data_IF_677545959408
#
_entry.id   IF_677545959408
#
_cell.length_a   1.000
_cell.length_b   1.000
_cell.length_c   1.000
_cell.angle_alpha   90.00
_cell.angle_beta   90.00
_cell.angle_gamma   90.00
#
_symmetry.space_group_name_H-M   'P 1'
#
loop_
_entity.id
_entity.type
_entity.pdbx_description
1 polymer ?
#
# COMPACT_ATOMS: atom_id res chain seq x y z
N UNK A 1 -3.23 -2.06 9.56
CA UNK A 1 -2.75 -1.70 11.22
C UNK A 1 -3.12 -1.02 11.94
N UNK A 2 -3.95 -1.31 12.99
CA UNK A 2 -4.76 -0.88 14.28
C UNK A 2 -3.84 0.25 14.52
N UNK A 3 -2.72 0.77 15.00
CA UNK A 3 -1.93 1.79 15.85
C UNK A 3 -1.50 2.97 14.65
N UNK A 4 -1.35 2.32 13.35
CA UNK A 4 -0.93 3.36 11.65
C UNK A 4 -2.66 3.77 11.77
N UNK A 5 -3.39 3.03 12.17
CA UNK A 5 -4.90 3.76 11.98
C UNK A 5 -5.13 5.06 12.65
N UNK A 6 -4.96 4.43 14.22
CA UNK A 6 -5.41 5.61 15.21
C UNK A 6 -4.65 6.61 15.21
N UNK A 7 -2.82 6.36 14.69
CA UNK A 7 -2.08 7.76 14.86
C UNK A 7 -2.19 8.46 13.81
N UNK A 8 -2.78 8.31 12.46
CA UNK A 8 -3.25 8.81 11.42
C UNK A 8 -4.82 9.68 11.92
N UNK A 9 -5.65 8.72 12.33
CA UNK A 9 -7.43 9.22 12.34
C UNK A 9 -6.85 10.42 13.63
N UNK A 10 -6.18 10.11 14.90
CA UNK A 10 -5.65 11.27 15.27
C UNK A 10 -5.16 13.10 15.30
N UNK A 11 -4.87 12.90 14.29
CA UNK A 11 -4.44 14.37 13.32
C UNK A 11 -5.35 14.62 12.45
N UNK A 12 -6.55 13.74 12.39
CA UNK A 12 -7.65 14.34 11.48
C UNK A 12 -8.18 13.55 10.19
N UNK A 13 -6.69 12.44 9.91
CA UNK A 13 -6.95 11.89 8.84
C UNK A 13 -8.22 10.68 8.63
N UNK A 14 -8.71 10.67 7.09
CA UNK A 14 -9.90 9.53 7.48
C UNK A 14 -9.06 8.46 6.27
N UNK A 15 -9.11 7.68 7.35
CA UNK A 15 -8.30 6.31 6.62
C UNK A 15 -9.47 5.28 6.26
N UNK A 16 -8.69 4.78 5.22
CA UNK A 16 -9.27 3.93 4.56
C UNK A 16 -8.43 2.56 4.31
N UNK A 17 -8.42 1.36 4.70
CA UNK A 17 -7.75 0.00 4.93
C UNK A 17 -7.82 -1.18 3.84
N UNK A 18 -6.85 -1.05 3.70
CA UNK A 18 -6.85 -2.45 2.21
C UNK A 18 -5.90 -3.43 2.83
N UNK A 19 -7.32 -4.78 2.37
CA UNK A 19 -6.36 -5.93 2.59
C UNK A 19 -6.25 -6.66 1.59
N UNK A 20 -4.71 -6.96 1.20
CA UNK A 20 -4.37 -7.47 -0.21
C UNK A 20 -4.93 -9.09 -0.28
N UNK A 21 -5.60 -9.53 -0.91
CA UNK A 21 -6.26 -10.92 -0.76
C UNK A 21 -5.19 -11.64 -2.11
N UNK A 22 -4.53 -12.98 -1.99
CA UNK A 22 -3.68 -13.37 -2.88
C UNK A 22 -3.79 -15.07 -3.17
N UNK A 23 -4.62 -15.49 -2.48
CA UNK A 23 -5.28 -16.64 -2.61
C UNK A 23 -5.08 -17.60 -4.20
N UNK A 24 -5.82 -16.33 -5.16
CA UNK A 24 -6.18 -16.92 -6.23
C UNK A 24 -5.88 -15.60 -7.08
N UNK A 25 -5.68 -15.80 -8.88
CA UNK A 25 -5.48 -15.09 -9.54
C UNK A 25 -6.64 -13.88 -9.63
N UNK A 26 -7.71 -14.21 -9.67
CA UNK A 26 -9.06 -13.25 -9.42
C UNK A 26 -9.17 -12.40 -8.01
N UNK A 27 -8.81 -13.13 -7.11
CA UNK A 27 -7.87 -12.35 -5.66
C UNK A 27 -7.05 -11.23 -6.23
N UNK A 28 -5.81 -11.49 -6.79
CA UNK A 28 -4.69 -10.69 -6.75
C UNK A 28 -5.37 -9.48 -7.76
N UNK A 29 -6.10 -10.15 -9.22
CA UNK A 29 -6.49 -8.60 -10.16
C UNK A 29 -7.77 -7.76 -9.51
N UNK A 30 -8.46 -8.49 -8.05
CA UNK A 30 -9.56 -7.57 -7.45
C UNK A 30 -9.14 -6.42 -6.74
N UNK A 31 -7.32 -7.40 -5.97
CA UNK A 31 -6.69 -6.24 -5.01
C UNK A 31 -6.18 -5.10 -5.52
N UNK A 32 -5.52 -5.53 -6.63
CA UNK A 32 -5.08 -4.78 -7.47
C UNK A 32 -5.98 -3.40 -8.33
N UNK A 33 -7.07 -3.77 -8.70
CA UNK A 33 -8.21 -2.57 -9.08
C UNK A 33 -8.35 -1.81 -7.48
N UNK A 34 -8.77 -2.54 -6.72
CA UNK A 34 -9.17 -1.74 -5.31
C UNK A 34 -7.74 -1.03 -4.68
N UNK A 35 -6.55 -1.91 -4.93
CA UNK A 35 -5.68 -0.98 -4.61
C UNK A 35 -5.54 0.61 -5.20
N UNK A 36 -5.52 0.40 -6.44
CA UNK A 36 -5.44 1.75 -7.83
C UNK A 36 -6.50 2.50 -7.37
N UNK A 37 -8.18 2.11 -7.05
CA UNK A 37 -9.13 3.00 -6.74
C UNK A 37 -8.37 3.87 -5.74
N UNK A 38 -8.14 3.01 -4.07
CA UNK A 38 -8.17 3.80 -3.50
C UNK A 38 -6.69 4.93 -3.60
N UNK A 39 -5.70 4.01 -4.41
CA UNK A 39 -4.50 5.51 -4.68
C UNK A 39 -4.99 6.91 -5.28
N UNK A 40 -6.08 6.76 -6.17
CA UNK A 40 -6.82 7.49 -6.97
C UNK A 40 -7.52 8.39 -6.02
N UNK A 41 -8.15 8.09 -4.96
CA UNK A 41 -8.87 8.99 -3.90
C UNK A 41 -7.84 9.06 -2.55
N UNK A 42 -6.81 9.16 -2.60
CA UNK A 42 -5.96 9.45 -1.14
C UNK A 42 -5.20 10.46 -1.78
N UNK A 43 -5.06 11.08 -0.57
CA UNK A 43 -3.75 12.02 -0.94
C UNK A 43 -2.23 11.61 0.07
N UNK A 44 -2.48 10.20 1.14
CA UNK A 44 -1.22 9.64 1.30
C UNK A 44 -1.40 8.73 1.33
N UNK A 45 -0.66 7.41 0.81
CA UNK A 45 -0.27 6.02 1.01
C UNK A 45 0.83 5.80 2.49
N UNK A 46 0.17 5.33 3.03
CA UNK A 46 0.45 4.78 4.36
C UNK A 46 1.10 2.91 4.52
N UNK A 47 2.35 2.69 4.37
CA UNK A 47 2.34 1.25 4.64
C UNK A 47 3.35 0.94 5.81
N UNK A 48 2.27 0.03 6.83
CA UNK A 48 2.87 -0.26 8.23
C UNK A 48 3.70 -1.02 8.13
N UNK A 49 4.42 -1.33 9.92
CA UNK A 49 5.27 -2.02 9.61
C UNK A 49 4.49 -3.62 9.62
N UNK A 50 5.31 -4.89 9.97
CA UNK A 50 4.91 -6.48 9.91
C UNK A 50 5.45 -7.03 9.12
N UNK A 51 5.21 -8.43 9.00
CA UNK A 51 5.63 -9.64 7.86
C UNK A 51 4.95 -9.74 7.01
N UNK A 52 5.22 -8.87 5.72
CA UNK A 52 4.25 -8.55 5.03
C UNK A 52 4.48 -10.61 4.27
N UNK A 53 3.39 -11.66 4.01
CA UNK A 53 3.41 -12.91 3.86
C UNK A 53 4.52 -13.49 4.84
N UNK A 54 4.78 -13.03 5.61
CA UNK A 54 5.88 -13.95 6.48
C UNK A 54 7.25 -13.67 5.85
N UNK A 55 7.67 -12.81 5.35
CA UNK A 55 8.57 -12.36 4.58
C UNK A 55 9.43 -13.37 3.83
N UNK A 56 8.14 -14.34 2.93
CA UNK A 56 8.22 -15.58 2.32
C UNK A 56 8.02 -14.88 1.14
N UNK A 57 8.87 -15.28 -0.28
CA UNK A 57 9.93 -16.39 -0.32
C UNK A 57 11.44 -15.47 -0.04
N UNK A 58 11.51 -14.69 -0.15
CA UNK A 58 13.07 -13.94 -0.26
C UNK A 58 13.34 -12.71 0.41
N UNK A 59 12.47 -12.54 1.49
CA UNK A 59 12.54 -11.22 2.74
C UNK A 59 11.75 -10.42 2.86
N UNK A 60 11.92 -9.36 4.06
CA UNK A 60 11.25 -8.48 4.02
C UNK A 60 10.58 -7.66 2.78
N UNK A 61 9.03 -7.05 2.96
CA UNK A 61 8.53 -5.87 2.05
C UNK A 61 8.53 -6.39 0.56
N UNK A 62 8.78 -8.15 0.55
CA UNK A 62 9.08 -7.78 -0.80
C UNK A 62 7.57 -8.22 -1.81
N UNK A 63 6.80 -8.96 -0.71
CA UNK A 63 5.19 -8.97 -1.63
C UNK A 63 4.42 -7.69 -1.97
N UNK A 64 4.75 -6.41 -0.91
CA UNK A 64 4.55 -5.23 -1.07
C UNK A 64 4.96 -4.69 -2.33
N UNK A 65 6.41 -4.55 -2.31
CA UNK A 65 7.02 -4.40 -3.72
C UNK A 65 6.83 -5.24 -4.96
N UNK A 66 6.93 -6.11 -5.33
CA UNK A 66 6.19 -6.82 -6.06
C UNK A 66 4.13 -5.77 -6.57
N UNK A 67 3.99 -5.98 -5.52
CA UNK A 67 2.43 -5.24 -5.74
C UNK A 67 2.73 -3.93 -6.22
N UNK A 68 3.98 -2.88 -6.04
CA UNK A 68 4.11 -1.81 -6.67
C UNK A 68 4.63 -1.50 -7.76
N UNK A 69 5.17 -2.61 -8.58
CA UNK A 69 5.45 -3.29 -9.60
C UNK A 69 4.65 -3.15 -10.88
N UNK A 70 3.42 -3.78 -10.39
CA UNK A 70 2.28 -3.60 -11.30
C UNK A 70 2.25 -2.35 -11.58
N UNK A 71 2.25 -2.65 -13.48
CA UNK A 71 2.29 -1.27 -14.14
C UNK A 71 0.92 0.24 -13.90
N UNK A 72 -0.23 -0.95 -13.36
CA UNK A 72 -1.52 0.06 -12.91
C UNK A 72 -1.20 0.57 -11.47
N UNK A 73 -0.38 0.14 -10.61
CA UNK A 73 -0.27 0.37 -8.89
C UNK A 73 0.59 1.67 -9.23
N UNK A 74 2.25 1.30 -10.33
CA UNK A 74 2.71 2.48 -10.53
C UNK A 74 2.71 3.44 -11.14
N UNK A 75 1.92 3.51 -12.42
CA UNK A 75 1.18 4.67 -12.69
C UNK A 75 0.10 5.51 -11.34
N UNK A 76 -0.38 4.92 -11.20
CA UNK A 76 -1.53 5.38 -9.74
C UNK A 76 -0.21 6.04 -8.89
N UNK A 77 0.39 5.70 -8.40
CA UNK A 77 1.53 6.13 -7.23
C UNK A 77 2.24 7.08 -8.00
N UNK A 78 2.83 7.17 -9.18
CA UNK A 78 3.28 8.37 -10.06
C UNK A 78 2.78 9.66 -10.27
N UNK A 79 1.06 9.61 -10.22
CA UNK A 79 0.13 10.23 -10.33
C UNK A 79 -0.07 11.38 -9.15
N UNK A 80 0.06 10.52 -7.84
CA UNK A 80 0.01 10.89 -6.70
C UNK A 80 1.06 11.62 -6.34
N UNK A 81 2.77 10.98 -6.29
CA UNK A 81 3.56 11.89 -6.18
C UNK A 81 4.10 12.81 -6.93
N UNK A 82 3.83 12.64 -8.36
CA UNK A 82 4.33 13.49 -9.30
C UNK A 82 3.38 14.92 -9.88
N UNK A 83 2.26 14.48 -9.72
CA UNK A 83 0.70 15.51 -10.46
C UNK A 83 -0.47 15.94 -9.02
N UNK A 84 -0.26 15.58 -8.02
CA UNK A 84 -1.23 15.78 -6.66
C UNK A 84 -0.49 16.20 -5.74
N UNK A 85 0.98 16.09 -5.90
CA UNK A 85 1.39 16.68 -4.04
C UNK A 85 0.76 15.97 -3.37
N UNK A 86 1.02 14.60 -3.78
CA UNK A 86 0.46 13.45 -2.66
C UNK A 86 2.04 12.84 -1.50
N UNK A 87 1.70 11.94 -0.95
CA UNK A 87 2.94 11.52 0.40
C UNK A 87 2.64 9.92 -0.15
N UNK A 88 4.11 9.24 0.23
CA UNK A 88 3.55 7.93 0.39
C UNK A 88 4.97 8.03 1.69
N UNK A 89 4.60 7.08 2.60
CA UNK A 89 5.22 6.80 3.85
C UNK A 89 5.27 5.53 3.86
N UNK A 90 6.36 4.88 4.70
CA UNK A 90 6.65 3.35 5.19
C UNK A 90 7.28 3.60 6.04
N UNK A 91 6.95 2.18 7.38
CA UNK A 91 7.66 2.16 8.63
C UNK A 91 8.04 0.66 8.51
N UNK A 92 9.29 0.29 8.65
CA UNK A 92 9.85 -1.37 9.26
C UNK A 92 9.56 -1.70 7.73
N UNK A 93 8.49 -2.54 7.56
CA UNK A 93 8.88 -3.56 6.86
C UNK A 93 7.75 -3.01 5.48
N UNK A 94 7.29 -2.24 5.55
CA UNK A 94 6.49 -0.69 4.82
C UNK A 94 7.67 0.01 4.14
N UNK A 95 8.66 0.05 5.07
CA UNK A 95 10.05 1.14 4.24
C UNK A 95 10.64 0.36 3.39
N UNK A 96 11.00 -0.75 3.93
CA UNK A 96 11.60 -2.00 2.94
C UNK A 96 10.92 -1.94 1.23
N UNK A 97 9.81 -2.02 1.04
CA UNK A 97 9.18 -2.00 0.43
C UNK A 97 9.12 -0.90 -0.65
N UNK A 98 9.31 -0.07 -0.40
CA UNK A 98 9.66 1.38 -0.84
C UNK A 98 11.18 1.80 -1.61
#
# INVERSE_FOLDING_TARGET
EYDTIKAFEKEGAAVKTLIFKNLSAADIESSVAEMKRLIDEAQIIMLPGGFSAGDEPDGSGKFIAAAFRSPVIREAVELLLKKRDGLILGICNGFQAL
#
